data_IF_430801975858
#
_entry.id   IF_430801975858
#
_cell.length_a   1.000
_cell.length_b   1.000
_cell.length_c   1.000
_cell.angle_alpha   90.00
_cell.angle_beta   90.00
_cell.angle_gamma   90.00
#
_symmetry.space_group_name_H-M   'P 1'
#
loop_
_entity.id
_entity.type
_entity.pdbx_description
1 polymer ?
#
# COMPACT_ATOMS: atom_id res chain seq x y z
N UNK A 1 -18.46 37.86 -5.06
CA UNK A 1 -17.22 37.37 -5.15
C UNK A 1 -16.17 37.02 -4.38
N UNK A 2 -15.81 38.14 -3.80
CA UNK A 2 -14.93 38.48 -2.90
C UNK A 2 -15.19 36.98 -1.60
N UNK A 3 -16.81 36.88 -1.30
CA UNK A 3 -16.84 36.30 0.30
C UNK A 3 -16.80 34.90 0.09
N UNK A 4 -17.05 34.37 -1.56
CA UNK A 4 -16.84 32.75 -1.81
C UNK A 4 -15.61 32.32 -1.82
N UNK A 5 -13.98 33.43 -1.94
CA UNK A 5 -13.02 32.78 -2.55
C UNK A 5 -12.27 33.31 -1.26
N UNK A 6 -13.15 33.85 0.29
CA UNK A 6 -12.65 33.86 1.38
C UNK A 6 -12.68 32.87 1.91
N UNK A 7 -14.05 32.26 1.76
CA UNK A 7 -14.79 31.16 2.51
C UNK A 7 -13.82 29.65 1.56
N UNK A 8 -13.76 29.75 0.58
CA UNK A 8 -13.20 29.03 0.17
C UNK A 8 -11.16 28.72 0.53
N UNK A 9 -10.57 29.98 0.21
CA UNK A 9 -9.46 29.69 1.34
C UNK A 9 -9.47 29.14 2.62
N UNK A 10 -10.54 29.77 3.63
CA UNK A 10 -10.52 29.42 5.29
C UNK A 10 -10.77 28.30 4.89
N UNK A 11 -11.81 27.76 4.29
CA UNK A 11 -11.95 25.60 4.47
C UNK A 11 -10.46 25.01 3.83
N UNK A 12 -9.65 25.58 2.92
CA UNK A 12 -8.97 25.06 2.27
C UNK A 12 -7.52 24.71 3.35
N UNK A 13 -7.71 26.34 4.10
CA UNK A 13 -6.20 26.17 5.14
C UNK A 13 -6.94 25.61 6.36
N UNK A 14 -8.43 25.34 6.53
CA UNK A 14 -8.64 24.81 8.29
C UNK A 14 -8.40 22.86 7.32
N UNK A 15 -8.64 22.68 6.31
CA UNK A 15 -8.27 21.19 5.38
C UNK A 15 -6.93 20.92 5.75
N UNK A 16 -6.55 21.54 5.27
CA UNK A 16 -4.38 21.36 5.38
C UNK A 16 -4.08 21.40 6.66
N UNK A 17 -4.76 22.16 8.03
CA UNK A 17 -4.51 21.98 9.39
C UNK A 17 -4.49 20.55 9.88
N UNK A 18 -6.11 20.30 9.14
CA UNK A 18 -6.29 19.31 9.88
C UNK A 18 -5.49 18.01 9.81
N UNK A 19 -5.11 17.76 8.28
CA UNK A 19 -4.69 16.80 7.80
C UNK A 19 -2.83 16.62 8.49
N UNK A 20 -2.50 18.17 9.08
CA UNK A 20 -1.42 17.91 9.27
C UNK A 20 -1.50 17.51 11.12
N UNK A 21 -2.50 17.37 11.39
CA UNK A 21 -2.85 17.06 12.67
C UNK A 21 -3.24 15.70 13.12
N UNK A 22 -3.07 14.55 12.00
CA UNK A 22 -3.36 13.83 11.39
C UNK A 22 -1.96 12.43 12.61
N UNK A 23 -2.85 11.79 13.31
CA UNK A 23 -1.69 10.71 14.15
C UNK A 23 -0.82 10.41 12.83
N UNK A 24 0.23 10.23 12.46
CA UNK A 24 0.82 9.34 11.85
C UNK A 24 0.57 7.69 13.07
N UNK A 25 -0.45 6.66 12.73
CA UNK A 25 -0.34 5.99 13.13
C UNK A 25 0.71 4.54 12.88
N UNK A 26 1.13 3.75 13.55
CA UNK A 26 1.98 2.74 13.54
C UNK A 26 0.96 1.74 12.01
N UNK A 27 1.86 1.92 10.76
CA UNK A 27 1.49 0.88 10.03
C UNK A 27 1.38 -0.42 10.10
N UNK A 28 0.42 -1.34 10.61
CA UNK A 28 0.31 -2.72 10.78
C UNK A 28 0.77 -3.45 9.42
N UNK A 29 1.72 -3.12 9.05
CA UNK A 29 2.49 -3.71 7.77
C UNK A 29 3.22 -4.85 8.37
N UNK A 30 2.25 -6.12 8.19
CA UNK A 30 3.43 -6.93 8.87
C UNK A 30 4.52 -7.46 7.80
N UNK A 31 5.26 -7.43 8.49
CA UNK A 31 6.36 -7.53 7.13
C UNK A 31 7.38 -8.70 6.94
N UNK A 32 6.32 -9.67 6.06
CA UNK A 32 6.32 -11.35 5.79
C UNK A 32 7.56 -11.75 5.28
N UNK A 33 7.87 -10.98 4.55
CA UNK A 33 9.46 -11.62 4.06
C UNK A 33 11.13 -11.06 5.24
N UNK A 34 10.69 -9.97 5.97
CA UNK A 34 11.61 -9.95 7.28
C UNK A 34 11.57 -11.14 8.37
N UNK A 35 10.15 -11.61 8.75
CA UNK A 35 9.92 -12.15 9.71
C UNK A 35 10.73 -13.37 8.80
N UNK A 36 10.02 -14.19 8.00
CA UNK A 36 10.13 -15.48 7.45
C UNK A 36 11.88 -15.81 7.38
N UNK A 37 12.29 -14.75 7.05
CA UNK A 37 14.05 -15.05 7.16
C UNK A 37 14.54 -14.31 8.20
N UNK A 38 13.79 -13.56 8.82
CA UNK A 38 14.82 -13.25 10.32
C UNK A 38 15.85 -12.24 9.90
N UNK A 39 15.38 -11.30 8.57
CA UNK A 39 16.31 -10.60 8.27
C UNK A 39 15.82 -9.17 8.77
N UNK A 40 16.53 -7.63 8.48
CA UNK A 40 16.35 -6.65 8.72
C UNK A 40 15.51 -5.71 7.87
N UNK A 41 14.61 -4.99 7.45
CA UNK A 41 14.13 -4.21 6.31
C UNK A 41 15.23 -3.76 5.86
N UNK A 42 15.59 -2.93 6.54
CA UNK A 42 17.07 -2.44 5.51
C UNK A 42 17.85 -3.54 4.35
N UNK A 43 17.78 -4.66 4.68
CA UNK A 43 18.56 -5.50 3.84
C UNK A 43 17.89 -5.35 2.11
N UNK A 44 16.03 -5.21 1.93
CA UNK A 44 15.55 -5.12 0.80
C UNK A 44 15.75 -3.81 0.52
N UNK A 45 15.23 -2.69 1.58
CA UNK A 45 15.03 -1.52 1.48
C UNK A 45 16.00 -0.74 2.06
N UNK A 46 15.94 0.63 0.54
CA UNK A 46 16.38 1.78 0.86
C UNK A 46 15.29 2.77 1.52
N UNK A 47 15.58 3.93 2.16
CA UNK A 47 14.13 4.92 2.60
C UNK A 47 13.06 4.72 1.58
N UNK A 48 12.03 3.80 1.78
CA UNK A 48 10.74 3.68 1.59
C UNK A 48 10.86 4.68 -0.15
N UNK A 49 10.15 4.22 -1.01
CA UNK A 49 9.92 2.97 -1.36
C UNK A 49 11.13 2.19 -2.59
N UNK A 50 12.32 2.57 -2.57
CA UNK A 50 13.21 1.74 -3.23
C UNK A 50 14.04 0.57 -2.54
N UNK A 51 14.47 -0.41 -3.32
CA UNK A 51 14.75 -1.22 -2.97
C UNK A 51 16.50 -0.94 -2.91
N UNK A 52 16.92 -2.44 -2.32
CA UNK A 52 18.35 -2.13 -2.61
C UNK A 52 18.94 -3.07 -3.68
N UNK A 53 19.86 -3.34 -4.06
CA UNK A 53 20.42 -4.71 -5.18
C UNK A 53 20.45 -5.88 -4.56
N UNK A 54 20.26 -5.86 -3.23
CA UNK A 54 19.82 -7.23 -2.88
C UNK A 54 18.02 -7.19 -3.02
N UNK A 55 17.46 -6.47 -2.06
CA UNK A 55 16.21 -6.43 -2.80
C UNK A 55 15.60 -6.77 -3.59
N UNK A 56 16.07 -5.94 -5.26
CA UNK A 56 16.27 -6.08 -6.29
C UNK A 56 16.00 -7.89 -7.09
N UNK A 57 17.44 -8.47 -6.42
CA UNK A 57 17.72 -9.67 -7.06
C UNK A 57 16.78 -10.31 -6.23
N UNK A 58 16.23 -10.61 -5.09
CA UNK A 58 15.32 -11.02 -3.84
C UNK A 58 13.45 -10.88 -4.69
N UNK A 59 13.54 -9.83 -5.54
CA UNK A 59 12.14 -9.69 -5.98
C UNK A 59 12.17 -10.59 -7.49
N UNK A 60 13.77 -10.25 -7.92
CA UNK A 60 13.96 -11.15 -9.40
C UNK A 60 14.09 -12.63 -9.30
N UNK A 61 14.04 -12.93 -7.94
CA UNK A 61 13.80 -14.83 -7.94
C UNK A 61 12.43 -15.36 -7.32
N UNK A 62 11.63 -14.38 -7.16
CA UNK A 62 10.16 -14.59 -6.98
C UNK A 62 9.90 -14.76 -5.32
N UNK A 63 10.55 -13.46 -4.59
CA UNK A 63 10.83 -13.72 -3.37
C UNK A 63 10.99 -15.00 -2.52
N UNK A 64 12.48 -15.53 -3.13
CA UNK A 64 12.80 -16.99 -2.47
C UNK A 64 14.89 -16.09 -2.58
N UNK A 65 15.41 -16.55 -1.57
CA UNK A 65 16.35 -16.69 -1.41
C UNK A 65 17.30 -17.25 -1.87
N UNK A 66 16.94 -18.92 -2.29
CA UNK A 66 17.66 -19.75 -3.14
C UNK A 66 16.37 -19.97 -4.07
N UNK A 67 16.38 -21.03 -5.02
CA UNK A 67 15.91 -21.43 -6.31
C UNK A 67 15.34 -23.49 -5.54
N UNK A 68 16.35 -24.12 -4.52
CA UNK A 68 15.87 -24.93 -3.91
C UNK A 68 14.70 -24.44 -2.62
N UNK A 69 14.64 -23.45 -2.38
CA UNK A 69 13.54 -23.47 -0.94
C UNK A 69 12.56 -23.86 -1.61
N UNK A 70 12.12 -24.92 -0.76
CA UNK A 70 10.79 -25.15 -0.91
C UNK A 70 9.28 -24.43 -1.10
N UNK A 71 8.58 -24.60 -1.74
CA UNK A 71 7.62 -22.76 -1.54
C UNK A 71 6.71 -23.63 -0.21
N UNK A 72 6.42 -22.93 0.71
CA UNK A 72 5.81 -22.74 1.60
C UNK A 72 4.65 -23.00 2.10
N UNK A 73 3.69 -22.69 0.93
CA UNK A 73 2.87 -22.38 0.77
C UNK A 73 2.37 -22.64 -0.70
N UNK A 74 2.54 -24.08 -0.89
CA UNK A 74 1.98 -24.93 -1.90
C UNK A 74 2.00 -26.41 -1.51
N UNK A 75 0.78 -26.59 -2.19
CA UNK A 75 0.55 -28.18 -1.75
C UNK A 75 1.42 -29.14 -2.94
N UNK A 76 1.66 -30.51 -2.55
CA UNK A 76 2.85 -31.24 -3.11
C UNK A 76 1.30 -31.79 -4.38
N UNK A 77 1.90 -31.69 -5.31
CA UNK A 77 0.72 -32.24 -6.52
C UNK A 77 1.49 -33.55 -7.19
N UNK A 78 2.39 -33.70 -6.90
CA UNK A 78 2.93 -35.36 -7.25
C UNK A 78 3.91 -34.93 -8.64
N UNK A 79 4.18 -33.52 -9.07
CA UNK A 79 4.62 -33.03 -10.21
C UNK A 79 5.36 -32.38 -9.61
N UNK A 80 6.37 -32.34 -10.35
CA UNK A 80 7.94 -31.81 -9.70
C UNK A 80 7.57 -30.39 -10.63
N UNK A 81 7.34 -30.01 -11.41
CA UNK A 81 6.77 -28.61 -12.47
C UNK A 81 5.95 -27.73 -11.65
N UNK A 82 4.92 -28.37 -10.81
CA UNK A 82 3.83 -27.44 -10.73
C UNK A 82 3.74 -26.96 -9.40
N UNK A 83 3.64 -25.96 -9.28
CA UNK A 83 3.56 -25.20 -7.97
C UNK A 83 2.61 -24.36 -8.05
N UNK A 84 1.24 -25.46 -6.98
CA UNK A 84 0.20 -24.58 -6.90
C UNK A 84 0.07 -24.09 -5.29
N UNK A 85 -0.59 -23.31 -4.94
CA UNK A 85 -0.80 -22.46 -4.23
C UNK A 85 -1.86 -23.39 -3.06
N UNK A 86 -1.47 -23.45 -1.71
CA UNK A 86 -2.18 -24.43 -0.70
C UNK A 86 -3.47 -24.17 -0.18
N UNK A 87 -3.29 -22.41 -0.50
CA UNK A 87 -4.74 -22.00 0.13
C UNK A 87 -5.16 -20.99 -0.91
N UNK A 88 -5.71 -20.36 -1.07
CA UNK A 88 -6.41 -19.33 -2.00
C UNK A 88 -6.34 -17.99 -1.63
N UNK A 89 -5.65 -17.00 -2.37
CA UNK A 89 -5.04 -15.40 -1.40
C UNK A 89 -6.11 -14.63 -1.81
N UNK A 90 -7.39 -15.00 -1.78
CA UNK A 90 -8.63 -14.23 -1.75
C UNK A 90 -7.82 -12.48 -0.77
N UNK A 91 -8.09 -11.64 -1.28
CA UNK A 91 -8.21 -10.59 -1.26
C UNK A 91 -9.26 -9.31 -1.37
N UNK A 92 -10.25 -9.01 -0.58
CA UNK A 92 -11.55 -8.23 -0.47
C UNK A 92 -10.97 -6.85 -0.24
N UNK A 93 -11.20 -5.68 -1.16
CA UNK A 93 -10.95 -4.18 -0.65
C UNK A 93 -12.03 -3.64 -0.96
N UNK A 94 -12.61 -2.83 0.11
CA UNK A 94 -13.72 -1.74 -0.12
C UNK A 94 -13.15 -0.47 0.07
N UNK A 95 -13.52 0.35 -0.98
CA UNK A 95 -13.05 1.65 -1.24
C UNK A 95 -14.48 2.22 -0.89
N UNK A 96 -14.42 3.69 0.04
CA UNK A 96 -15.74 4.46 0.36
C UNK A 96 -15.11 5.86 -0.24
N UNK A 97 -15.95 6.70 -0.96
CA UNK A 97 -15.34 8.01 -1.67
C UNK A 97 -16.80 8.78 -0.94
N UNK A 98 -16.48 10.23 -0.70
CA UNK A 98 -17.30 11.42 -0.37
C UNK A 98 -17.05 12.32 -1.85
N UNK A 99 -17.86 12.85 -2.37
CA UNK A 99 -18.03 13.93 -3.63
C UNK A 99 -19.24 14.83 -3.17
N UNK A 100 -18.89 16.09 -2.84
CA UNK A 100 -19.08 17.33 -3.01
C UNK A 100 -19.67 18.46 -4.40
N UNK A 101 -20.93 17.77 -4.34
CA UNK A 101 -21.51 19.43 -5.42
C UNK A 101 -22.09 20.48 -5.25
N UNK A 102 -21.87 21.76 -5.94
CA UNK A 102 -22.61 23.06 -5.58
C UNK A 102 -22.78 23.49 -6.83
N UNK A 103 -23.95 23.46 -7.38
CA UNK A 103 -24.52 23.72 -8.88
C UNK A 103 -24.66 22.45 -10.12
N UNK A 104 -24.70 22.89 -11.01
CA UNK A 104 -24.77 22.16 -12.43
C UNK A 104 -23.39 21.92 -13.14
N UNK A 105 -22.56 22.31 -12.54
CA UNK A 105 -21.40 21.94 -13.31
C UNK A 105 -20.60 21.04 -12.10
N UNK A 106 -18.84 20.77 -12.72
CA UNK A 106 -17.97 19.44 -12.10
C UNK A 106 -18.08 19.78 -10.42
N UNK A 107 -17.28 18.69 -10.07
CA UNK A 107 -17.76 18.75 -8.44
C UNK A 107 -16.13 19.75 -7.75
N UNK A 108 -16.94 20.04 -6.82
CA UNK A 108 -15.93 21.28 -6.33
C UNK A 108 -15.45 20.77 -5.23
N UNK A 109 -14.90 19.71 -4.82
CA UNK A 109 -14.52 18.94 -3.81
C UNK A 109 -14.06 17.41 -4.62
N UNK A 110 -13.33 16.78 -4.87
CA UNK A 110 -13.36 15.33 -5.46
C UNK A 110 -11.70 14.60 -4.97
N UNK A 111 -12.14 13.97 -3.50
CA UNK A 111 -10.97 13.40 -3.07
C UNK A 111 -11.40 11.96 -3.22
N UNK A 112 -10.28 11.40 -4.22
CA UNK A 112 -9.85 10.28 -4.61
C UNK A 112 -8.57 9.75 -4.27
N UNK A 113 -8.53 9.25 -3.02
CA UNK A 113 -6.84 9.29 -2.39
C UNK A 113 -6.65 7.24 -2.87
N UNK A 114 -6.05 6.56 -3.67
CA UNK A 114 -6.12 5.24 -3.53
C UNK A 114 -4.97 4.57 -2.61
N UNK A 115 -4.77 5.12 -1.69
CA UNK A 115 -3.55 4.91 -1.04
C UNK A 115 -3.56 5.55 0.65
N UNK A 116 -4.55 6.14 1.03
CA UNK A 116 -4.94 6.77 2.32
C UNK A 116 -6.16 5.58 3.40
N UNK A 117 -5.32 4.64 3.82
CA UNK A 117 -6.02 4.27 4.51
C UNK A 117 -4.77 4.91 5.99
#
# INVERSE_FOLDING_TARGET
>A
MLERSVIGACAAGVAGLLLVLLPSGDAEAIPAFARKYNVSCSLCHNPAPRLTAFGEQFAGNGFRLTLEEEPVDSVDTGDDLLQLMADLPLAVRLDAYIQGRTGSGEPSVDLQTPWAI
#
